data_IF_526576514294
#
_entry.id   IF_526576514294
#
_cell.length_a   1.000
_cell.length_b   1.000
_cell.length_c   1.000
_cell.angle_alpha   90.00
_cell.angle_beta   90.00
_cell.angle_gamma   90.00
#
_symmetry.space_group_name_H-M   'P 1'
#
loop_
_entity.id
_entity.type
_entity.pdbx_description
1 polymer ?
#
# COMPACT_ATOMS: atom_id res chain seq x y z
N UNK A 1 -2.31 19.80 3.79
CA UNK A 1 -1.36 18.73 4.53
C UNK A 1 -1.15 17.62 3.92
N UNK A 2 -0.30 16.19 3.87
CA UNK A 2 -0.34 15.25 3.11
C UNK A 2 -0.48 13.60 3.70
N UNK A 3 -1.60 13.03 3.41
CA UNK A 3 -1.85 11.53 4.72
C UNK A 3 -0.43 11.07 4.55
N UNK A 4 -0.12 10.97 2.90
CA UNK A 4 1.82 10.23 2.82
C UNK A 4 2.74 10.85 3.48
N UNK A 5 2.66 12.10 3.91
CA UNK A 5 3.53 12.18 5.12
C UNK A 5 4.13 11.53 6.20
N UNK A 6 5.27 12.03 6.48
CA UNK A 6 5.76 11.58 7.89
C UNK A 6 4.79 11.48 9.00
N UNK A 7 3.69 13.16 9.50
CA UNK A 7 2.89 13.48 9.84
C UNK A 7 1.59 12.74 9.64
N UNK A 8 1.27 12.80 8.38
CA UNK A 8 0.01 12.51 7.89
C UNK A 8 0.51 10.60 8.72
N UNK A 9 1.37 10.05 8.23
CA UNK A 9 1.51 8.28 8.80
C UNK A 9 1.53 8.06 9.84
N UNK A 10 2.23 9.39 10.77
CA UNK A 10 1.66 9.14 12.35
C UNK A 10 0.20 9.16 13.00
N UNK A 11 -0.54 10.47 12.33
CA UNK A 11 -2.13 10.40 12.68
C UNK A 11 -2.72 9.05 12.07
N UNK A 12 -2.34 8.12 11.23
CA UNK A 12 -3.13 7.02 10.90
C UNK A 12 -2.08 6.07 11.39
N UNK A 13 -1.36 5.79 12.04
CA UNK A 13 -1.09 4.99 13.34
C UNK A 13 -1.61 4.97 14.36
N UNK A 14 -1.26 6.36 14.91
CA UNK A 14 -2.18 6.39 15.95
C UNK A 14 -3.67 6.14 16.34
N UNK A 15 -4.33 6.05 15.00
CA UNK A 15 -5.80 6.18 14.89
C UNK A 15 -6.33 4.53 14.28
N UNK A 16 -5.17 3.76 14.27
CA UNK A 16 -5.24 2.36 14.05
C UNK A 16 -4.73 0.96 14.33
N UNK A 17 -3.74 2.39 15.68
CA UNK A 17 -3.65 1.81 17.30
C UNK A 17 -1.88 1.01 16.35
N UNK A 18 -1.38 1.33 15.34
CA UNK A 18 -0.31 0.15 15.03
C UNK A 18 0.26 0.98 13.78
N UNK A 19 1.52 0.89 13.14
CA UNK A 19 2.08 1.64 11.93
C UNK A 19 1.71 1.35 11.06
N UNK A 20 0.27 0.95 10.64
CA UNK A 20 0.05 0.83 9.41
C UNK A 20 -0.97 1.91 8.80
N UNK A 21 -0.69 1.97 7.32
CA UNK A 21 -1.31 2.76 6.39
C UNK A 21 -2.32 2.83 5.51
N UNK A 22 -2.21 1.58 5.35
CA UNK A 22 -3.84 0.73 4.33
C UNK A 22 -4.51 0.35 5.36
N UNK A 23 -5.56 0.06 4.20
CA UNK A 23 -7.18 -0.04 5.03
C UNK A 23 -7.05 -1.49 5.58
N UNK A 24 -7.39 -2.07 6.04
CA UNK A 24 -8.11 -3.39 6.75
C UNK A 24 -7.05 -3.48 7.55
N UNK A 25 -5.32 -3.05 7.84
CA UNK A 25 -5.00 -3.41 8.72
C UNK A 25 -4.29 -4.94 8.72
N UNK A 26 -4.36 -5.60 9.67
CA UNK A 26 -4.11 -6.92 9.45
C UNK A 26 -4.87 -7.87 9.36
N UNK A 27 -6.27 -7.83 8.92
CA UNK A 27 -7.17 -8.78 7.98
C UNK A 27 -6.34 -8.50 6.45
N UNK A 28 -6.34 -7.30 6.48
CA UNK A 28 -6.03 -6.98 4.73
C UNK A 28 -4.92 -8.07 4.14
N UNK A 29 -3.82 -8.07 5.46
CA UNK A 29 -2.55 -8.62 5.08
C UNK A 29 -2.82 -10.23 5.25
N UNK A 30 -3.62 -10.51 5.77
CA UNK A 30 -3.88 -12.34 5.94
C UNK A 30 -4.44 -12.48 4.59
N UNK A 31 -5.22 -11.63 3.94
CA UNK A 31 -6.31 -11.64 2.72
C UNK A 31 -5.30 -11.36 1.62
N UNK A 32 -4.29 -11.07 1.50
CA UNK A 32 -3.24 -10.90 0.50
C UNK A 32 -2.50 -12.01 0.62
N UNK A 33 -2.09 -12.87 1.77
CA UNK A 33 -1.13 -13.80 2.20
C UNK A 33 -2.13 -15.14 1.68
N UNK A 34 -3.56 -14.73 1.76
CA UNK A 34 -3.87 -16.60 1.57
C UNK A 34 -3.70 -17.14 0.23
N UNK A 35 -2.98 -15.91 -0.95
CA UNK A 35 -2.45 -16.78 -2.16
C UNK A 35 -0.99 -16.43 -2.59
N UNK A 36 -0.68 -16.12 -1.12
CA UNK A 36 1.22 -16.41 -1.60
C UNK A 36 1.84 -17.40 -0.79
N UNK A 37 2.76 -17.73 -1.09
CA UNK A 37 3.74 -18.43 -0.25
C UNK A 37 3.95 -18.28 1.20
N UNK A 38 3.83 -19.04 2.17
CA UNK A 38 3.95 -18.44 4.02
C UNK A 38 5.18 -19.43 3.77
N UNK A 39 6.39 -19.20 3.49
CA UNK A 39 7.91 -19.85 4.18
C UNK A 39 9.00 -18.67 4.73
N UNK A 40 9.36 -18.92 5.69
CA UNK A 40 9.85 -17.75 6.49
C UNK A 40 11.79 -18.17 5.71
N UNK A 41 11.96 -18.63 4.86
CA UNK A 41 13.05 -18.80 4.52
C UNK A 41 13.21 -17.55 2.98
N UNK A 42 11.84 -17.16 2.31
CA UNK A 42 11.45 -16.49 1.04
C UNK A 42 11.96 -15.03 1.22
N UNK A 43 12.76 -14.35 0.47
CA UNK A 43 12.65 -12.80 0.78
C UNK A 43 11.57 -12.12 0.35
N UNK A 44 11.24 -11.41 1.00
CA UNK A 44 10.18 -10.30 0.46
C UNK A 44 10.20 -8.71 0.55
N UNK A 45 10.13 -8.49 -0.66
CA UNK A 45 10.03 -6.67 -0.33
C UNK A 45 8.63 -6.35 -0.37
N UNK A 46 8.34 -5.37 0.75
CA UNK A 46 7.30 -4.38 1.01
C UNK A 46 7.91 -2.83 0.22
N UNK A 47 7.17 -2.88 -0.63
CA UNK A 47 6.87 -1.49 -1.57
C UNK A 47 6.25 -0.71 -1.27
N UNK A 48 6.90 0.59 -0.93
CA UNK A 48 6.03 1.49 -0.27
C UNK A 48 5.67 1.50 1.43
N UNK A 49 6.68 0.62 2.00
CA UNK A 49 6.04 0.30 3.18
C UNK A 49 6.04 0.83 4.46
N UNK A 50 6.10 2.58 4.31
CA UNK A 50 6.00 3.29 5.40
C UNK A 50 6.75 3.10 6.17
N UNK A 51 5.91 3.38 8.07
CA UNK A 51 6.30 3.42 9.30
C UNK A 51 6.69 1.61 9.33
N UNK A 52 6.39 0.50 8.13
CA UNK A 52 6.90 -0.80 8.85
C UNK A 52 6.30 -1.78 9.17
N UNK A 53 4.81 -1.23 9.67
CA UNK A 53 4.04 -1.93 10.36
C UNK A 53 3.69 -3.57 9.55
N UNK A 54 3.38 -3.24 8.17
CA UNK A 54 2.96 -4.20 7.39
C UNK A 54 3.99 -5.61 7.02
N UNK A 55 5.27 -4.67 7.18
CA UNK A 55 6.87 -5.30 6.87
C UNK A 55 7.02 -6.35 8.06
N UNK A 56 6.49 -5.39 9.41
CA UNK A 56 6.91 -6.20 10.77
C UNK A 56 5.83 -7.73 10.86
N UNK A 57 4.27 -7.49 10.44
CA UNK A 57 3.36 -8.44 10.71
C UNK A 57 4.14 -9.53 10.28
N UNK A 58 4.42 -9.52 8.24
CA UNK A 58 5.01 -10.54 7.86
C UNK A 58 5.72 -11.29 8.55
N UNK A 59 7.03 -10.49 8.76
CA UNK A 59 7.91 -11.11 9.52
C UNK A 59 8.00 -12.53 10.46
N UNK A 60 7.29 -11.57 11.86
CA UNK A 60 6.25 -12.17 12.85
C UNK A 60 5.84 -13.25 12.10
N UNK A 61 4.69 -12.96 11.51
CA UNK A 61 4.24 -13.89 10.56
C UNK A 61 4.92 -15.63 10.58
N UNK A 62 5.93 -15.16 10.34
CA UNK A 62 7.09 -16.41 9.53
C UNK A 62 6.56 -16.46 7.93
N UNK A 63 6.07 -15.79 7.16
CA UNK A 63 5.80 -15.66 5.94
C UNK A 63 7.24 -15.08 5.25
N UNK A 64 8.30 -14.67 5.69
CA UNK A 64 9.41 -14.29 5.00
C UNK A 64 10.32 -13.36 5.39
N UNK A 65 11.50 -13.31 5.07
CA UNK A 65 12.20 -12.34 5.61
C UNK A 65 12.10 -10.87 4.69
N UNK A 66 11.49 -9.92 5.38
CA UNK A 66 11.20 -8.58 4.69
C UNK A 66 12.23 -7.55 4.74
N UNK A 67 12.37 -7.08 3.34
CA UNK A 67 13.08 -5.88 3.07
C UNK A 67 12.35 -4.67 2.84
N UNK A 68 12.00 -3.92 3.29
CA UNK A 68 11.04 -2.29 3.48
C UNK A 68 11.75 -0.91 2.44
N UNK A 69 10.94 -0.90 1.48
CA UNK A 69 11.24 0.30 0.73
C UNK A 69 10.45 1.44 0.86
N UNK A 70 11.00 2.81 0.87
CA UNK A 70 10.07 4.14 1.28
C UNK A 70 10.65 5.41 0.50
N UNK A 71 9.92 6.35 -0.14
CA UNK A 71 10.94 7.73 -0.35
C UNK A 71 10.87 8.45 0.99
N UNK A 72 10.03 7.92 1.70
CA UNK A 72 10.17 8.95 2.95
C UNK A 72 10.84 8.61 4.26
N UNK A 73 12.12 9.22 4.37
CA UNK A 73 13.04 9.16 5.47
C UNK A 73 13.23 8.76 6.65
N UNK A 74 11.63 9.98 7.08
CA UNK A 74 11.59 9.83 8.42
C UNK A 74 10.83 8.46 8.92
N UNK A 75 9.95 8.25 7.93
CA UNK A 75 9.13 6.83 7.94
C UNK A 75 10.08 5.73 8.17
N UNK A 76 11.41 5.46 7.26
CA UNK A 76 11.92 4.82 7.37
C UNK A 76 12.88 4.73 8.70
N UNK A 77 13.21 5.68 8.86
CA UNK A 77 13.67 5.65 10.62
C UNK A 77 13.28 5.44 11.41
N UNK A 78 11.91 5.63 11.52
CA UNK A 78 11.27 5.23 12.58
C UNK A 78 10.78 3.82 12.45
N UNK A 79 10.55 3.15 11.39
CA UNK A 79 10.74 1.40 11.14
C UNK A 79 12.32 1.01 11.57
N UNK A 80 13.34 1.56 11.41
CA UNK A 80 14.25 1.30 11.83
C UNK A 80 14.60 1.59 13.62
N UNK A 81 14.15 1.92 13.52
CA UNK A 81 13.82 2.38 15.50
C UNK A 81 13.00 1.34 16.25
N UNK A 82 12.17 1.40 15.78
CA UNK A 82 11.03 0.26 16.21
C UNK A 82 10.82 -1.44 15.83
N UNK A 83 11.53 -1.49 14.79
CA UNK A 83 11.47 -2.78 14.09
C UNK A 83 13.28 -3.43 13.53
N UNK A 84 13.94 -3.28 14.35
CA UNK A 84 15.46 -3.77 14.04
C UNK A 84 16.09 -4.79 13.54
N UNK A 85 15.22 -5.72 13.36
CA UNK A 85 14.79 -6.90 12.83
C UNK A 85 14.65 -6.99 11.40
N UNK A 86 14.11 -5.82 10.85
CA UNK A 86 13.59 -5.65 9.54
C UNK A 86 14.99 -4.66 8.91
N UNK A 87 15.28 -5.47 7.81
CA UNK A 87 15.98 -4.01 6.66
C UNK A 87 15.03 -3.39 5.90
N UNK A 88 15.57 -2.06 6.31
CA UNK A 88 14.72 -1.07 5.66
C UNK A 88 15.60 0.05 4.52
N UNK A 89 15.51 0.61 3.67
CA UNK A 89 16.24 1.12 2.34
C UNK A 89 15.19 3.02 2.11
N UNK A 90 15.65 3.79 2.31
CA UNK A 90 15.23 5.04 1.92
C UNK A 90 15.42 4.73 0.15
N UNK A 91 14.29 4.63 -0.50
CA UNK A 91 14.18 4.23 -2.28
C UNK A 91 12.68 4.64 -3.00
N UNK A 92 13.13 5.40 -4.00
CA UNK A 92 11.81 5.21 -4.62
C UNK A 92 11.73 4.00 -5.46
N UNK A 93 10.65 4.02 -5.28
CA UNK A 93 10.46 2.00 -6.07
C UNK A 93 10.99 2.29 -7.33
N UNK A 94 10.77 3.18 -8.66
CA UNK A 94 11.52 3.13 -9.73
C UNK A 94 13.18 3.30 -10.26
N UNK A 95 13.49 3.25 -8.43
CA UNK A 95 14.93 2.52 -8.31
C UNK A 95 15.02 1.33 -7.47
N UNK A 96 14.44 0.78 -7.12
CA UNK A 96 14.37 -0.46 -6.39
C UNK A 96 15.35 -1.23 -7.27
N UNK A 97 15.68 -1.70 -8.20
CA UNK A 97 16.55 -2.17 -9.24
C UNK A 97 17.89 -2.08 -8.30
N UNK A 98 18.46 -1.35 -7.58
CA UNK A 98 19.55 -1.00 -6.86
C UNK A 98 19.72 -1.79 -5.63
N UNK A 99 18.52 -2.18 -5.63
CA UNK A 99 18.52 -3.80 -4.39
C UNK A 99 18.47 -5.19 -4.58
N UNK A 100 19.39 -5.15 -5.80
CA UNK A 100 19.82 -6.55 -6.52
C UNK A 100 19.00 -7.14 -7.36
N UNK A 101 19.75 -7.83 -8.58
CA UNK A 101 18.72 -8.52 -9.09
C UNK A 101 18.52 -9.56 -8.64
N UNK A 102 17.25 -10.66 -8.96
CA UNK A 102 16.57 -11.54 -8.53
C UNK A 102 16.98 -12.23 -7.41
N UNK A 103 16.71 -11.06 -6.36
CA UNK A 103 16.55 -11.54 -4.90
C UNK A 103 15.19 -12.06 -3.92
N UNK A 104 14.21 -11.43 -4.59
CA UNK A 104 13.03 -11.37 -4.03
C UNK A 104 12.51 -12.68 -4.40
N UNK A 105 11.19 -13.19 -3.54
CA UNK A 105 10.74 -14.19 -4.05
C UNK A 105 9.12 -14.06 -4.09
N UNK A 106 8.92 -12.95 -3.36
CA UNK A 106 7.25 -11.81 -3.46
C UNK A 106 7.70 -10.30 -3.14
N UNK A 107 6.81 -9.81 -3.60
CA UNK A 107 6.91 -8.42 -3.73
C UNK A 107 5.67 -7.76 -3.61
N UNK A 108 5.16 -7.06 -2.66
CA UNK A 108 3.87 -6.65 -2.53
C UNK A 108 3.96 -4.87 -2.31
N UNK A 109 3.05 -4.56 -2.82
CA UNK A 109 2.25 -3.00 -2.22
C UNK A 109 1.06 -3.40 -1.59
N UNK A 110 0.87 -2.63 -0.74
CA UNK A 110 -0.10 -2.15 0.03
C UNK A 110 -0.85 -0.62 0.39
N UNK A 111 -1.37 -0.05 -0.60
CA UNK A 111 -2.40 1.16 -0.70
C UNK A 111 -1.22 2.16 -0.77
N UNK A 112 0.03 1.46 -1.96
CA UNK A 112 1.13 2.94 -1.96
C UNK A 112 1.10 3.00 -3.79
N UNK A 113 1.05 1.76 -4.92
CA UNK A 113 1.02 1.47 -5.80
C UNK A 113 0.29 3.09 -6.80
N UNK A 114 -0.25 3.38 -6.21
CA UNK A 114 -1.33 4.54 -6.50
C UNK A 114 -0.30 5.67 -6.50
N UNK A 115 0.09 6.12 -5.19
CA UNK A 115 1.13 6.97 -5.07
C UNK A 115 2.55 7.49 -6.43
N UNK A 116 3.00 6.56 -7.06
CA UNK A 116 3.87 6.10 -7.31
C UNK A 116 4.09 6.50 -8.85
N UNK A 117 4.98 7.70 -9.13
CA UNK A 117 4.94 8.87 -10.06
C UNK A 117 5.00 8.22 -11.83
N UNK A 118 6.02 6.60 -12.12
CA UNK A 118 5.84 6.17 -13.12
C UNK A 118 5.87 4.05 -12.89
N UNK A 119 4.31 4.17 -12.79
CA UNK A 119 4.02 2.45 -12.14
C UNK A 119 4.79 1.66 -12.95
N UNK A 120 4.69 1.67 -14.76
CA UNK A 120 5.47 0.98 -15.67
C UNK A 120 6.85 0.90 -15.17
N UNK A 121 7.92 1.92 -14.34
CA UNK A 121 9.12 1.85 -14.41
C UNK A 121 9.07 0.80 -12.93
N UNK A 122 8.02 1.43 -12.23
CA UNK A 122 8.57 0.47 -10.56
C UNK A 122 7.87 -0.96 -10.49
N UNK A 123 7.06 -1.71 -11.88
CA UNK A 123 7.27 -2.66 -12.14
C UNK A 123 7.83 -3.11 -12.95
N UNK A 124 8.79 -2.54 -13.28
CA UNK A 124 10.40 -3.24 -14.50
C UNK A 124 11.31 -3.32 -13.40
N UNK A 125 11.19 -2.38 -12.20
CA UNK A 125 12.36 -2.52 -11.30
C UNK A 125 12.00 -3.62 -10.73
N UNK A 126 10.76 -3.85 -9.99
CA UNK A 126 10.15 -5.02 -9.13
C UNK A 126 10.82 -6.69 -10.25
N UNK A 127 10.59 -6.24 -11.73
CA UNK A 127 10.61 -7.74 -12.16
C UNK A 127 12.30 -7.69 -12.20
N UNK A 128 13.10 -6.45 -12.29
CA UNK A 128 14.58 -7.01 -11.87
C UNK A 128 14.89 -7.93 -10.59
N UNK A 129 14.07 -6.72 -9.89
CA UNK A 129 14.78 -7.68 -8.37
C UNK A 129 13.97 -9.11 -7.71
N UNK A 130 12.55 -9.17 -8.76
CA UNK A 130 12.57 -10.79 -8.54
C UNK A 130 13.02 -11.76 -9.15
N UNK A 131 13.26 -12.80 -8.50
CA UNK A 131 13.26 -14.37 -9.21
C UNK A 131 13.04 -14.39 -9.82
N UNK A 132 13.03 -15.44 -10.88
CA UNK A 132 12.44 -16.32 -11.88
C UNK A 132 11.45 -16.61 -11.30
N UNK A 133 9.67 -16.67 -11.97
CA UNK A 133 8.69 -16.82 -10.99
C UNK A 133 8.57 -16.40 -9.98
N UNK A 134 8.89 -15.10 -9.33
CA UNK A 134 8.84 -14.24 -7.98
C UNK A 134 7.05 -14.33 -8.62
N UNK A 135 6.15 -14.05 -6.96
CA UNK A 135 5.28 -13.31 -7.06
C UNK A 135 4.77 -11.79 -6.77
N UNK A 136 3.99 -11.36 -7.17
CA UNK A 136 3.66 -9.86 -7.06
C UNK A 136 2.42 -9.64 -6.21
N UNK A 137 2.08 -8.78 -5.35
CA UNK A 137 0.39 -8.92 -5.24
C UNK A 137 0.54 -7.28 -4.71
N UNK A 138 -0.49 -6.50 -5.47
CA UNK A 138 -0.77 -5.29 -5.09
C UNK A 138 -2.20 -5.22 -4.78
N UNK A 139 -2.11 -4.86 -3.32
CA UNK A 139 -3.41 -4.22 -2.77
C UNK A 139 -4.03 -2.98 -2.81
N UNK A 140 -4.69 -2.53 -3.56
CA UNK A 140 -5.07 -1.29 -4.24
C UNK A 140 -6.10 -0.40 -4.23
N UNK A 141 -6.47 0.63 -4.38
CA UNK A 141 -7.82 1.09 -5.15
C UNK A 141 -7.79 1.02 -6.39
N UNK A 142 -8.99 0.86 -7.13
CA UNK A 142 -9.55 0.58 -8.63
C UNK A 142 -10.13 2.02 -8.73
N UNK A 143 -10.21 2.33 -10.38
CA UNK A 143 -10.93 3.75 -10.75
C UNK A 143 -12.03 2.53 -12.03
N UNK A 144 -12.97 3.08 -11.86
CA UNK A 144 -14.27 2.24 -12.95
C UNK A 144 -14.20 3.00 -13.83
N UNK A 145 -13.38 4.49 -14.21
CA UNK A 145 -13.36 5.53 -15.31
C UNK A 145 -14.15 6.65 -14.75
N UNK A 146 -14.63 6.68 -13.13
CA UNK A 146 -15.49 7.47 -12.55
C UNK A 146 -14.67 8.33 -11.27
N UNK A 147 -13.25 7.80 -11.29
CA UNK A 147 -13.02 8.27 -10.24
C UNK A 147 -12.71 9.92 -10.04
N UNK A 148 -12.36 10.50 -11.00
CA UNK A 148 -12.36 11.93 -11.13
C UNK A 148 -13.41 12.58 -11.07
N UNK A 149 -14.74 12.12 -11.39
CA UNK A 149 -15.89 12.57 -10.83
C UNK A 149 -16.43 12.58 -9.41
N UNK A 150 -15.78 12.29 -8.74
CA UNK A 150 -15.68 11.98 -7.47
C UNK A 150 -15.53 13.13 -6.82
N UNK A 151 -16.16 13.68 -5.34
CA UNK A 151 -15.35 14.47 -4.69
C UNK A 151 -14.31 14.44 -3.90
N UNK A 152 -13.52 12.88 -3.88
CA UNK A 152 -12.83 12.69 -3.28
C UNK A 152 -11.34 12.96 -4.97
N UNK A 153 -11.71 12.45 -5.92
CA UNK A 153 -11.25 12.61 -7.23
C UNK A 153 -10.55 13.71 -7.21
N UNK A 154 -11.36 14.76 -7.00
CA UNK A 154 -11.18 16.40 -7.12
C UNK A 154 -10.36 16.75 -6.60
N UNK A 155 -10.47 16.21 -5.08
CA UNK A 155 -9.92 16.60 -4.09
C UNK A 155 -8.40 16.07 -4.17
N UNK A 156 -8.30 15.20 -4.31
CA UNK A 156 -6.37 14.64 -4.51
C UNK A 156 -6.27 14.71 -6.24
N UNK A 157 -6.22 15.71 -7.15
CA UNK A 157 -6.18 15.46 -8.43
C UNK A 157 -4.87 16.44 -8.42
N UNK A 158 -4.85 17.31 -7.58
CA UNK A 158 -3.11 18.07 -7.38
C UNK A 158 -2.00 17.08 -6.88
N UNK A 159 -2.31 16.01 -6.04
CA UNK A 159 -1.37 14.82 -5.50
C UNK A 159 -1.56 14.17 -6.44
N UNK A 160 -1.59 13.66 -7.43
CA UNK A 160 -1.40 13.20 -8.35
C UNK A 160 -1.76 11.16 -7.97
N UNK A 161 -2.82 11.01 -7.85
CA UNK A 161 -3.50 10.17 -7.37
C UNK A 161 -3.54 8.96 -9.23
N UNK A 162 -3.02 7.73 -9.07
CA UNK A 162 -3.71 6.90 -10.02
C UNK A 162 -3.95 5.45 -9.40
N UNK A 163 -5.23 5.32 -9.43
CA UNK A 163 -6.11 4.40 -8.29
C UNK A 163 -5.63 2.94 -10.63
N UNK A 164 -5.62 1.58 -10.00
CA UNK A 164 -5.64 0.78 -10.70
C UNK A 164 -7.07 0.78 -11.78
N UNK A 165 -6.36 0.91 -13.27
CA UNK A 165 -7.57 0.92 -14.45
C UNK A 165 -7.31 -0.84 -14.27
N UNK A 166 -8.58 -1.82 -13.98
CA UNK A 166 -8.35 -3.51 -13.73
C UNK A 166 -8.44 -3.45 -15.51
N UNK A 167 -8.82 -2.82 -16.39
CA UNK A 167 -8.92 -2.99 -18.06
C UNK A 167 -7.86 -2.89 -18.73
N UNK A 168 -6.73 -2.40 -18.10
CA UNK A 168 -5.37 -2.25 -18.51
C UNK A 168 -4.34 -3.04 -18.23
N UNK A 169 -4.98 -3.68 -16.54
CA UNK A 169 -3.57 -3.64 -15.81
C UNK A 169 -3.06 -4.68 -16.35
N UNK A 170 -3.43 -6.16 -17.21
CA UNK A 170 -2.91 -7.54 -17.83
C UNK A 170 -2.07 -6.51 -18.59
N UNK A 171 -2.25 -5.66 -19.77
CA UNK A 171 -1.28 -5.09 -20.95
C UNK A 171 -0.25 -4.60 -19.95
N UNK A 172 -0.42 -3.52 -19.26
CA UNK A 172 0.67 -2.83 -18.22
C UNK A 172 2.12 -3.63 -17.53
N UNK A 173 1.24 -5.35 -16.97
CA UNK A 173 2.20 -6.43 -16.37
C UNK A 173 3.08 -6.85 -17.30
N UNK A 174 1.75 -7.22 -18.84
CA UNK A 174 2.78 -8.10 -19.23
C UNK A 174 3.91 -6.91 -20.50
N UNK A 175 3.84 -5.59 -20.47
CA UNK A 175 4.95 -5.16 -20.82
C UNK A 175 5.69 -4.54 -19.60
N UNK A 176 6.07 -5.10 -18.68
CA UNK A 176 6.49 -4.79 -17.33
C UNK A 176 7.43 -5.97 -16.59
N UNK A 177 7.26 -7.68 -17.73
CA UNK A 177 7.46 -8.56 -16.95
C UNK A 177 6.94 -9.00 -16.11
N UNK A 178 5.65 -9.10 -15.72
CA UNK A 178 4.97 -9.84 -15.28
C UNK A 178 3.86 -10.51 -16.11
N UNK A 179 3.27 -12.26 -15.42
CA UNK A 179 2.20 -12.41 -15.98
C UNK A 179 0.67 -12.28 -14.98
N UNK A 180 -0.08 -11.46 -14.96
CA UNK A 180 -1.03 -11.67 -14.53
C UNK A 180 -2.06 -13.11 -14.18
N UNK A 181 -1.91 -13.57 -12.95
CA UNK A 181 -2.57 -14.81 -12.38
C UNK A 181 -4.03 -14.05 -11.75
N UNK A 182 -4.46 -13.57 -11.19
CA UNK A 182 -5.80 -13.42 -10.52
C UNK A 182 -6.08 -11.84 -10.24
N UNK A 183 -7.31 -11.36 -10.54
CA UNK A 183 -7.45 -10.09 -9.78
C UNK A 183 -8.82 -11.18 -8.64
N UNK A 184 -8.56 -10.23 -7.23
CA UNK A 184 -9.41 -10.31 -6.20
C UNK A 184 -9.53 -8.88 -6.35
N UNK A 185 -11.50 -8.87 -6.33
CA UNK A 185 -12.07 -7.88 -5.58
C UNK A 185 -12.44 -7.84 -4.46
N UNK A 186 -12.05 -6.59 -3.96
CA UNK A 186 -12.26 -6.42 -2.36
C UNK A 186 -13.01 -4.90 -2.06
N UNK A 187 -13.56 -4.58 -2.95
CA UNK A 187 -14.44 -3.24 -2.65
C UNK A 187 -15.24 -3.04 -1.79
N UNK A 188 -16.43 -4.12 -0.98
CA UNK A 188 -16.78 -4.47 0.08
C UNK A 188 -16.35 -4.50 1.20
N UNK A 189 -14.93 -5.50 1.34
CA UNK A 189 -14.11 -5.13 2.68
C UNK A 189 -13.64 -3.29 2.88
N UNK A 190 -13.27 -2.61 1.92
CA UNK A 190 -13.18 -1.61 1.19
C UNK A 190 -14.36 -0.90 2.19
N UNK A 191 -15.19 -0.62 1.89
CA UNK A 191 -16.68 0.16 2.25
C UNK A 191 -16.53 -0.65 4.06
N UNK A 192 -16.61 -1.35 4.05
CA UNK A 192 -16.49 -1.69 5.76
C UNK A 192 -14.89 -1.02 6.32
N UNK A 193 -14.10 -1.33 5.82
CA UNK A 193 -13.05 -0.82 6.26
C UNK A 193 -12.80 0.50 6.77
N UNK A 194 -12.99 1.16 5.69
CA UNK A 194 -13.07 2.64 5.56
C UNK A 194 -14.25 3.15 6.58
N UNK A 195 -15.66 2.64 6.41
CA UNK A 195 -16.55 2.89 7.62
C UNK A 195 -16.24 3.03 8.56
N UNK A 196 -15.41 1.68 9.31
CA UNK A 196 -15.18 1.28 10.84
C UNK A 196 -14.02 2.57 10.83
N UNK A 197 -13.29 2.84 9.68
CA UNK A 197 -11.74 4.12 10.41
C UNK A 197 -12.12 5.39 10.42
N UNK A 198 -13.49 5.52 9.35
CA UNK A 198 -13.57 6.87 9.28
C UNK A 198 -14.42 6.96 11.29
N UNK A 199 -15.70 6.04 11.64
CA UNK A 199 -15.84 6.24 12.90
C UNK A 199 -14.83 5.95 13.94
N UNK A 200 -13.74 5.32 13.92
CA UNK A 200 -12.71 5.47 14.64
C UNK A 200 -11.75 6.79 14.72
N UNK A 201 -11.69 7.10 13.62
CA UNK A 201 -10.93 8.51 13.85
C UNK A 201 -11.75 9.70 14.68
N UNK A 202 -13.51 9.53 14.57
CA UNK A 202 -14.08 10.58 15.11
C UNK A 202 -14.51 10.15 16.75
N UNK A 203 -14.06 8.76 17.38
CA UNK A 203 -14.11 8.15 18.75
C UNK A 203 -12.77 8.52 18.72
N UNK A 204 -11.89 8.92 18.29
CA UNK A 204 -10.18 9.41 19.48
C UNK A 204 -10.04 10.69 18.78
N UNK A 205 -11.10 11.20 18.39
CA UNK A 205 -11.24 13.10 18.07
C UNK A 205 -10.27 13.68 19.25
N UNK A 206 -10.54 13.37 20.81
CA UNK A 206 -9.52 14.32 21.56
C UNK A 206 -8.48 13.74 21.71
N UNK A 207 -7.59 12.74 21.73
CA UNK A 207 -6.23 12.23 21.62
C UNK A 207 -5.84 12.53 20.49
N UNK A 208 -6.08 12.31 19.03
CA UNK A 208 -5.81 12.81 17.94
C UNK A 208 -5.71 14.66 17.78
N UNK A 209 -6.48 15.13 18.44
CA UNK A 209 -6.44 16.84 18.65
C UNK A 209 -5.26 16.99 19.38
N UNK A 210 -5.18 16.52 20.51
CA UNK A 210 -3.75 16.20 21.80
C UNK A 210 -2.17 16.00 20.70
N UNK A 211 -2.28 15.41 20.09
CA UNK A 211 -1.06 13.94 19.40
C UNK A 211 -0.57 15.07 18.12
N UNK A 212 -1.87 15.48 17.25
CA UNK A 212 -1.69 15.53 15.47
C UNK A 212 -2.28 17.40 15.94
N UNK A 213 -2.88 18.03 16.75
CA UNK A 213 -3.49 19.51 16.43
C UNK A 213 -4.85 19.25 15.44
N UNK A 214 -5.65 20.11 15.78
CA UNK A 214 -7.22 19.95 15.23
C UNK A 214 -7.19 20.15 13.74
N UNK A 215 -6.61 20.90 13.29
CA UNK A 215 -6.46 21.20 11.55
C UNK A 215 -5.98 19.98 11.08
N UNK A 216 -5.59 19.48 11.74
CA UNK A 216 -4.58 17.53 11.16
C UNK A 216 -6.15 16.93 11.59
N UNK A 217 -6.78 16.60 12.76
CA UNK A 217 -7.99 16.39 12.89
C UNK A 217 -8.82 16.45 11.79
N UNK A 218 -9.30 17.81 11.64
CA UNK A 218 -10.51 18.00 10.60
C UNK A 218 -9.95 17.55 9.49
N UNK A 219 -8.94 17.73 8.84
CA UNK A 219 -8.41 17.48 7.26
C UNK A 219 -8.95 15.64 7.59
N UNK A 220 -8.49 14.95 8.56
CA UNK A 220 -8.18 13.34 8.11
C UNK A 220 -9.32 13.09 8.35
N UNK A 221 -10.70 13.54 9.15
CA UNK A 221 -12.02 13.29 9.66
C UNK A 221 -12.63 13.09 7.92
N UNK A 222 -12.79 14.59 7.43
CA UNK A 222 -13.12 14.72 5.96
C UNK A 222 -12.62 14.31 5.06
N UNK A 223 -11.24 13.17 4.79
CA UNK A 223 -10.56 13.23 3.97
C UNK A 223 -11.25 11.80 3.83
N UNK A 224 -11.25 10.82 5.01
CA UNK A 224 -11.70 9.43 5.22
C UNK A 224 -13.20 9.38 5.12
N UNK A 225 -13.91 10.55 5.42
CA UNK A 225 -15.53 10.46 5.11
C UNK A 225 -15.64 10.40 3.39
N UNK A 226 -15.05 11.34 2.49
CA UNK A 226 -15.10 11.03 1.01
C UNK A 226 -14.35 10.06 0.93
N UNK A 227 -13.39 9.17 1.01
CA UNK A 227 -12.99 7.64 0.78
C UNK A 227 -14.31 6.84 0.69
N UNK A 228 -14.42 6.54 2.08
CA UNK A 228 -15.96 6.11 2.43
C UNK A 228 -17.25 6.01 1.25
N UNK A 229 -17.33 7.51 0.96
CA UNK A 229 -18.59 7.84 0.39
C UNK A 229 -18.25 7.58 -0.96
N UNK A 230 -16.72 7.87 -1.60
CA UNK A 230 -16.83 7.60 -3.28
C UNK A 230 -16.84 6.22 -3.31
N UNK A 231 -16.21 5.30 -2.52
CA UNK A 231 -16.30 3.84 -2.35
C UNK A 231 -17.21 3.18 -2.97
N UNK A 232 -18.13 3.94 -1.34
CA UNK A 232 -19.79 3.18 -1.65
C UNK A 232 -20.64 3.67 -2.45
N UNK A 233 -20.39 4.97 -3.18
CA UNK A 233 -21.16 5.23 -4.62
C UNK A 233 -20.82 5.04 -5.63
N UNK A 234 -19.40 4.12 -5.69
CA UNK A 234 -18.69 3.16 -6.63
C UNK A 234 -18.12 3.90 -7.72
N UNK A 235 -17.58 5.15 -7.13
CA UNK A 235 -16.67 5.97 -7.75
C UNK A 235 -15.18 5.41 -8.13
N UNK A 236 -15.02 4.69 -6.68
CA UNK A 236 -13.73 3.97 -6.62
C UNK A 236 -13.31 2.44 -5.80
N UNK A 237 -13.64 2.01 -6.03
CA UNK A 237 -13.35 0.06 -5.67
C UNK A 237 -11.78 -0.61 -4.85
N UNK A 238 -11.59 -1.21 -4.30
CA UNK A 238 -10.41 -2.01 -4.31
C UNK A 238 -10.13 -3.33 -4.66
N UNK A 239 -8.81 -4.14 -5.12
CA UNK A 239 -8.51 -5.03 -5.91
C UNK A 239 -7.20 -5.22 -5.33
N UNK A 240 -6.85 -6.83 -4.99
CA UNK A 240 -5.62 -7.77 -5.36
C UNK A 240 -5.57 -8.28 -6.43
N UNK A 241 -4.21 -7.49 -6.92
CA UNK A 241 -3.63 -8.00 -8.23
C UNK A 241 -2.53 -8.86 -8.07
N UNK A 242 -2.73 -10.45 -8.46
CA UNK A 242 -1.37 -11.55 -8.51
C UNK A 242 -1.02 -11.18 -9.31
N UNK A 243 0.18 -11.48 -9.86
CA UNK A 243 1.02 -11.91 -10.89
C UNK A 243 2.38 -12.49 -10.27
N UNK A 244 2.76 -13.06 -11.60
CA UNK A 244 4.21 -13.86 -11.99
C UNK A 244 4.94 -13.42 -12.06
N UNK A 245 6.42 -13.04 -12.05
CA UNK A 245 7.15 -12.64 -12.90
C UNK A 245 7.50 -13.79 -14.36
N UNK A 246 7.53 -13.06 -15.02
CA UNK A 246 7.77 -14.08 -16.39
C UNK A 246 9.21 -14.69 -16.45
N UNK A 247 9.87 -15.88 -17.28
CA UNK A 247 10.80 -16.43 -16.82
C UNK A 247 12.24 -16.12 -17.97
N UNK A 248 11.87 -14.60 -18.29
CA UNK A 248 12.88 -14.18 -19.09
C UNK A 248 13.76 -13.45 -18.50
#
# INVERSE_FOLDING_TARGET
MRLNSFQGKRLLALARGDDYAHAGETESIDLVWNRLPKDPTQQVLDAGCGRGGTAAYIQRAAWGKVTGIDIEGESIQRGRDVYPEITFHVCPVEQADRLGAGKFDTICCFNSFYAFSDQPAALRAFAHNGKPGAHLAIFEYTDPGTFKESALGQHVELLGWQPLILSTIRALLNETGWELDTIQDVTTDYIRWYKTFSDRIRELRSKLIEECGLETWEYASNFYDLMHETIKTGHMGGAIVYAKRTAN
#
